data_IF_008881215406
#
_entry.id   IF_008881215406
#
_cell.length_a   1.000
_cell.length_b   1.000
_cell.length_c   1.000
_cell.angle_alpha   90.00
_cell.angle_beta   90.00
_cell.angle_gamma   90.00
#
_symmetry.space_group_name_H-M   'P 1'
#
loop_
_entity.id
_entity.type
_entity.pdbx_description
1 polymer ?
#
# COMPACT_ATOMS: atom_id res chain seq x y z
N UNK A 1 8.11 -9.25 -16.64
CA UNK A 1 8.13 -7.44 -16.83
C UNK A 1 7.04 -6.74 -16.45
N UNK A 2 6.08 -6.94 -17.79
CA UNK A 2 4.58 -6.16 -17.28
C UNK A 2 3.72 -6.33 -16.46
N UNK A 3 3.65 -7.43 -15.70
CA UNK A 3 2.75 -7.59 -14.46
C UNK A 3 3.28 -6.81 -13.55
N UNK A 4 4.78 -6.44 -12.87
CA UNK A 4 5.56 -5.72 -12.09
C UNK A 4 5.04 -4.40 -12.00
N UNK A 5 5.40 -4.11 -13.85
CA UNK A 5 5.41 -2.53 -13.92
C UNK A 5 3.79 -2.07 -14.34
N UNK A 6 2.65 -3.10 -14.55
CA UNK A 6 1.58 -2.51 -14.41
C UNK A 6 0.93 -2.20 -12.83
N UNK A 7 1.02 -3.37 -12.09
CA UNK A 7 1.10 -3.51 -10.85
C UNK A 7 1.48 -2.50 -9.90
N UNK A 8 2.90 -1.56 -10.34
CA UNK A 8 3.13 -0.47 -9.93
C UNK A 8 2.71 0.84 -10.32
N UNK A 9 2.10 0.92 -11.59
CA UNK A 9 1.12 1.90 -11.78
C UNK A 9 0.04 1.90 -11.19
N UNK A 10 -0.78 0.81 -10.72
CA UNK A 10 -1.55 0.89 -9.80
C UNK A 10 -1.44 1.28 -8.05
N UNK A 11 -0.09 1.64 -7.96
CA UNK A 11 0.16 2.33 -6.66
C UNK A 11 0.77 3.68 -6.87
N UNK A 12 1.29 3.85 -8.04
CA UNK A 12 1.58 5.34 -8.11
C UNK A 12 0.28 6.29 -8.88
N UNK A 13 -0.44 6.03 -7.54
CA UNK A 13 -1.61 6.82 -8.52
C UNK A 13 -1.78 8.06 -7.10
N UNK A 14 -1.71 9.67 -7.74
CA UNK A 14 -1.80 10.47 -6.98
C UNK A 14 -3.04 11.00 -6.81
N UNK A 15 -4.13 11.61 -5.17
CA UNK A 15 -5.52 11.82 -5.33
C UNK A 15 -5.59 13.01 -5.97
N UNK A 16 -4.92 13.72 -6.65
CA UNK A 16 -5.27 14.81 -7.43
C UNK A 16 -5.58 14.35 -9.32
N UNK A 17 -4.87 13.26 -9.34
CA UNK A 17 -5.80 12.90 -10.84
C UNK A 17 -6.93 12.83 -10.71
N UNK A 18 -7.52 12.62 -12.07
CA UNK A 18 -8.34 13.10 -12.82
C UNK A 18 -9.79 11.81 -12.36
N UNK A 19 -8.73 10.98 -12.54
CA UNK A 19 -9.16 9.16 -12.19
C UNK A 19 -9.03 8.64 -11.07
N UNK A 20 -10.09 7.86 -10.64
CA UNK A 20 -9.72 7.64 -9.11
C UNK A 20 -9.02 6.32 -9.66
N UNK A 21 -8.22 6.44 -8.35
CA UNK A 21 -7.39 4.70 -8.32
C UNK A 21 -8.21 3.39 -8.03
N UNK A 22 -7.74 2.84 -8.72
CA UNK A 22 -8.33 1.74 -9.27
C UNK A 22 -8.12 0.63 -7.48
N UNK A 23 -6.83 0.93 -7.00
CA UNK A 23 -6.06 0.44 -5.95
C UNK A 23 -6.83 0.67 -4.16
N UNK A 24 -7.53 1.85 -4.32
CA UNK A 24 -8.45 2.65 -3.89
C UNK A 24 -9.46 1.91 -3.12
N UNK A 25 -10.23 1.90 -4.61
CA UNK A 25 -11.60 1.28 -5.05
C UNK A 25 -11.86 -0.13 -4.46
N UNK A 26 -10.56 -0.89 -4.96
CA UNK A 26 -10.09 -2.72 -4.92
C UNK A 26 -10.08 -2.57 -2.90
N UNK A 27 -9.38 -2.08 -2.31
CA UNK A 27 -9.49 -2.09 -1.03
C UNK A 27 -10.73 -1.57 -0.02
N UNK A 28 -11.27 -0.64 -0.61
CA UNK A 28 -12.94 -0.50 -0.19
C UNK A 28 -13.59 -1.26 -0.38
N UNK A 29 -13.80 -2.23 -1.24
CA UNK A 29 -14.89 -3.72 -1.80
C UNK A 29 -14.25 -4.36 -0.96
N UNK A 30 -12.69 -4.77 -0.41
CA UNK A 30 -11.73 -5.35 0.49
C UNK A 30 -12.98 -5.60 1.68
N UNK A 31 -12.85 -4.67 2.31
CA UNK A 31 -13.50 -4.09 3.64
C UNK A 31 -14.90 -5.16 3.52
N UNK A 32 -15.76 -5.17 3.01
CA UNK A 32 -16.63 -5.81 2.27
C UNK A 32 -16.91 -7.56 2.35
N UNK A 33 -18.08 -7.85 3.04
CA UNK A 33 -17.77 -9.95 3.22
C UNK A 33 -19.02 -9.94 2.57
N UNK A 34 -19.01 -10.08 1.38
CA UNK A 34 -20.22 -10.84 0.24
C UNK A 34 -20.67 -12.28 0.30
N UNK A 35 -20.57 -12.78 1.52
CA UNK A 35 -20.90 -13.81 2.34
C UNK A 35 -22.07 -13.46 3.11
N UNK A 36 -21.58 -12.47 3.80
CA UNK A 36 -22.65 -12.00 5.50
C UNK A 36 -23.07 -10.61 5.07
N UNK A 37 -23.33 -10.09 3.65
CA UNK A 37 -23.77 -8.87 2.92
C UNK A 37 -23.18 -7.97 3.82
N UNK A 38 -22.04 -7.77 5.03
CA UNK A 38 -21.80 -6.59 5.36
C UNK A 38 -20.34 -6.54 5.53
N UNK A 39 -20.07 -5.19 6.15
CA UNK A 39 -18.82 -4.42 6.27
C UNK A 39 -18.02 -5.20 7.67
N UNK A 40 -16.92 -5.57 6.95
CA UNK A 40 -15.89 -6.36 7.58
C UNK A 40 -15.89 -5.47 9.35
N UNK A 41 -15.07 -5.93 9.90
CA UNK A 41 -15.26 -5.25 11.69
C UNK A 41 -13.74 -5.10 11.43
N UNK A 42 -13.28 -3.68 11.78
CA UNK A 42 -11.98 -3.12 11.70
C UNK A 42 -11.41 -4.23 12.55
N UNK A 43 -11.12 -5.19 13.09
CA UNK A 43 -10.34 -6.53 13.59
C UNK A 43 -9.86 -7.05 12.09
N UNK A 44 -10.60 -7.53 11.87
CA UNK A 44 -10.63 -8.58 10.66
C UNK A 44 -10.20 -8.40 9.19
N UNK A 45 -10.38 -7.07 8.99
CA UNK A 45 -9.84 -6.06 7.53
C UNK A 45 -8.66 -5.21 8.06
N UNK A 46 -8.04 -5.18 8.98
CA UNK A 46 -6.71 -4.23 9.45
C UNK A 46 -5.84 -5.53 8.65
N UNK A 47 -5.69 -6.43 9.03
CA UNK A 47 -4.80 -7.43 8.88
C UNK A 47 -4.44 -7.49 6.75
N UNK A 48 -5.93 -7.80 6.73
CA UNK A 48 -5.64 -7.23 4.89
C UNK A 48 -5.49 -6.23 4.31
N UNK A 49 -5.85 -5.00 4.69
CA UNK A 49 -4.65 -4.10 4.59
C UNK A 49 -3.25 -4.12 4.71
N UNK A 50 -2.95 -4.57 6.32
CA UNK A 50 -1.28 -4.77 6.49
C UNK A 50 -0.86 -5.79 5.35
N UNK A 51 -0.89 -6.78 4.93
CA UNK A 51 -1.26 -7.53 3.68
C UNK A 51 -1.14 -6.66 2.53
N UNK A 52 -1.87 -5.99 2.37
CA UNK A 52 -1.80 -4.57 0.61
C UNK A 52 -1.11 -3.68 0.94
N UNK A 53 -0.41 -3.00 2.16
CA UNK A 53 0.37 -2.51 2.32
C UNK A 53 2.51 -3.18 2.54
N UNK A 54 2.24 -4.52 2.54
CA UNK A 54 3.47 -5.44 2.23
C UNK A 54 3.33 -5.73 0.42
N UNK A 55 2.55 -5.88 0.47
CA UNK A 55 2.46 -6.19 -1.45
C UNK A 55 3.44 -4.96 -2.19
N UNK A 56 2.32 -3.60 -1.88
CA UNK A 56 3.10 -2.40 -2.25
C UNK A 56 4.41 -1.77 -1.89
N UNK A 57 4.86 -2.44 -1.28
CA UNK A 57 5.93 -2.14 -0.80
C UNK A 57 7.29 -3.03 -1.51
N UNK A 58 6.33 -4.79 -1.32
CA UNK A 58 7.38 -5.35 -2.74
C UNK A 58 7.52 -5.57 -3.75
N UNK A 59 6.02 -5.33 -4.34
CA UNK A 59 6.56 -4.23 -5.91
C UNK A 59 7.14 -3.04 -6.15
N UNK A 60 6.93 -2.34 -5.21
CA UNK A 60 7.71 -1.16 -5.63
C UNK A 60 9.21 -1.26 -5.66
N UNK A 61 9.55 -2.31 -4.75
CA UNK A 61 11.12 -2.43 -4.96
C UNK A 61 11.29 -3.38 -5.79
N UNK A 62 10.43 -4.15 -6.42
CA UNK A 62 10.89 -5.00 -7.70
C UNK A 62 11.35 -4.14 -8.68
N UNK A 63 9.77 -3.38 -8.49
CA UNK A 63 9.76 -1.83 -10.07
C UNK A 63 11.60 -1.23 -9.67
N UNK A 64 11.40 -0.84 -9.14
CA UNK A 64 12.61 0.06 -9.27
C UNK A 64 14.01 -0.45 -8.85
N UNK A 65 14.02 -1.69 -8.71
CA UNK A 65 15.77 -2.92 -8.73
C UNK A 65 15.11 -3.93 -8.98
N UNK A 66 14.49 -4.10 -10.19
CA UNK A 66 14.72 -5.19 -10.66
C UNK A 66 15.18 -6.66 -10.63
N UNK A 67 14.87 -7.70 -10.12
CA UNK A 67 16.55 -8.64 -10.44
C UNK A 67 16.73 -9.21 -11.87
N UNK A 68 16.13 -8.56 -12.92
CA UNK A 68 16.72 -8.95 -14.10
C UNK A 68 18.36 -8.11 -13.90
N UNK A 69 18.03 -6.59 -13.56
CA UNK A 69 19.03 -5.99 -14.21
C UNK A 69 20.07 -5.43 -12.60
N UNK A 70 20.39 -6.60 -11.79
CA UNK A 70 20.88 -6.11 -10.46
C UNK A 70 22.58 -6.50 -10.68
N UNK A 71 22.92 -7.21 -11.91
CA UNK A 71 24.27 -7.82 -12.23
C UNK A 71 24.73 -6.58 -13.23
N UNK A 72 23.97 -5.56 -13.79
CA UNK A 72 24.81 -4.80 -14.54
C UNK A 72 24.17 -3.81 -14.25
N UNK A 73 23.80 -3.34 -12.42
CA UNK A 73 23.27 -2.22 -12.40
C UNK A 73 23.96 -1.19 -12.24
N UNK A 74 25.50 -1.20 -11.98
CA UNK A 74 26.55 -0.47 -11.59
C UNK A 74 26.90 0.01 -13.42
N UNK A 75 26.73 -0.81 -14.56
CA UNK A 75 27.00 -0.56 -16.20
C UNK A 75 25.47 0.83 -16.24
N UNK A 76 24.05 0.18 -16.09
CA UNK A 76 23.09 1.00 -16.29
C UNK A 76 22.72 2.15 -15.43
N UNK A 77 23.16 2.59 -14.14
CA UNK A 77 22.69 3.55 -13.10
C UNK A 77 24.04 4.36 -12.77
N UNK A 78 23.93 5.54 -12.63
CA UNK A 78 25.01 6.51 -12.24
C UNK A 78 24.67 6.36 -10.22
N UNK A 79 23.52 6.06 -9.65
CA UNK A 79 22.85 6.10 -8.46
C UNK A 79 23.22 5.18 -8.10
N UNK A 80 22.95 4.80 -6.41
CA UNK A 80 23.43 3.46 -5.91
C UNK A 80 21.82 3.16 -6.07
N UNK A 81 22.19 1.78 -5.84
CA UNK A 81 20.44 1.06 -5.41
C UNK A 81 19.92 1.67 -4.57
N UNK A 82 20.41 2.28 -3.67
CA UNK A 82 19.60 3.01 -2.13
C UNK A 82 19.05 4.15 -2.38
N UNK A 83 20.06 4.96 -3.40
CA UNK A 83 19.34 6.13 -3.60
C UNK A 83 17.99 6.47 -4.46
N UNK A 84 18.19 5.36 -5.49
CA UNK A 84 17.16 4.91 -6.43
C UNK A 84 15.98 4.74 -5.62
N UNK A 85 16.01 3.70 -4.60
CA UNK A 85 14.65 3.06 -3.86
C UNK A 85 14.37 3.89 -2.70
N UNK A 86 15.48 4.99 -2.16
CA UNK A 86 14.87 6.08 -1.37
C UNK A 86 13.94 7.24 -1.81
N UNK A 87 14.48 7.80 -3.62
CA UNK A 87 13.74 8.73 -4.20
C UNK A 87 12.08 7.85 -4.62
N UNK A 88 12.55 7.21 -4.74
CA UNK A 88 11.19 6.26 -4.85
C UNK A 88 10.17 6.04 -3.88
N UNK A 89 10.70 5.84 -3.04
CA UNK A 89 9.99 5.64 -1.29
C UNK A 89 9.34 7.13 -1.25
N UNK A 90 10.46 7.95 -1.43
CA UNK A 90 9.89 9.32 -0.65
C UNK A 90 8.63 10.11 -1.42
N UNK A 91 8.82 9.62 -2.63
CA UNK A 91 7.50 9.86 -3.65
C UNK A 91 6.16 9.52 -3.36
N UNK A 92 6.02 7.74 -3.07
CA UNK A 92 5.34 7.14 -3.09
C UNK A 92 4.84 6.39 -2.25
N UNK A 93 5.92 5.97 -1.17
CA UNK A 93 5.38 5.61 -0.28
C UNK A 93 5.48 6.24 1.25
N UNK A 94 5.78 6.90 1.04
CA UNK A 94 5.53 8.15 2.29
C UNK A 94 4.41 8.61 2.69
N UNK A 95 3.85 8.72 4.17
CA UNK A 95 2.45 9.06 4.67
C UNK A 95 2.80 10.48 4.75
N UNK A 96 1.41 10.81 4.98
CA UNK A 96 1.47 12.17 4.30
C UNK A 96 1.06 13.21 3.29
N UNK A 97 1.58 11.81 2.21
CA UNK A 97 1.41 12.82 0.71
C UNK A 97 -0.02 12.30 -0.01
N UNK A 98 -0.84 12.98 -0.83
CA UNK A 98 -1.92 12.17 -1.34
C UNK A 98 -1.89 11.31 -2.52
N UNK A 99 -1.32 10.38 -1.99
CA UNK A 99 -1.08 8.59 -2.25
C UNK A 99 -2.03 7.35 -2.22
N UNK A 100 -2.05 6.49 -2.95
CA UNK A 100 -2.79 5.44 -2.57
C UNK A 100 -1.94 4.32 -1.56
N UNK A 101 -0.90 4.46 -1.55
CA UNK A 101 0.04 4.11 -0.34
C UNK A 101 -0.84 4.76 0.88
N UNK A 102 -0.35 6.04 1.29
CA UNK A 102 -1.35 6.72 2.46
C UNK A 102 -2.33 6.47 2.34
N UNK A 103 -3.43 6.41 1.21
CA UNK A 103 -4.68 6.26 1.66
C UNK A 103 -4.76 4.78 2.55
N UNK A 104 -4.36 3.65 2.03
CA UNK A 104 -4.21 2.42 2.27
C UNK A 104 -3.84 2.45 3.90
N UNK A 105 -2.73 3.25 4.11
CA UNK A 105 -2.08 2.82 5.75
C UNK A 105 -3.10 4.27 6.42
N UNK A 106 -3.67 5.44 6.38
CA UNK A 106 -4.38 6.13 7.11
C UNK A 106 -5.61 5.40 7.47
N UNK A 107 -5.98 4.35 6.50
CA UNK A 107 -7.42 3.64 6.50
C UNK A 107 -6.43 2.19 7.82
N UNK A 108 -5.61 1.49 7.54
CA UNK A 108 -5.10 0.63 8.92
C UNK A 108 -4.96 1.19 9.73
N UNK A 109 -4.28 2.37 9.98
CA UNK A 109 -3.96 3.39 11.34
C UNK A 109 -5.58 3.17 11.67
N UNK A 110 -6.83 3.65 10.95
CA UNK A 110 -7.54 4.24 11.35
C UNK A 110 -8.56 2.70 12.36
N UNK A 111 -8.59 2.13 11.51
CA UNK A 111 -9.11 0.50 11.93
C UNK A 111 -8.30 -0.04 13.39
N UNK A 112 -7.22 0.20 13.09
CA UNK A 112 -6.04 -0.03 14.50
C UNK A 112 -6.75 0.53 15.78
N UNK A 113 -6.79 1.93 15.36
CA UNK A 113 -7.23 2.72 16.75
C UNK A 113 -8.65 2.59 17.37
N UNK A 114 -9.69 2.20 16.34
CA UNK A 114 -10.94 1.96 16.55
C UNK A 114 -10.57 0.64 17.19
N UNK A 115 -10.13 -0.60 17.01
CA UNK A 115 -10.12 -1.93 17.74
C UNK A 115 -9.24 -2.07 18.87
N UNK A 116 -8.51 -0.89 18.72
CA UNK A 116 -8.05 -1.15 20.52
C UNK A 116 -8.89 -0.44 21.25
N UNK A 117 -9.66 0.81 20.63
CA UNK A 117 -10.30 1.54 21.80
C UNK A 117 -11.56 0.79 22.63
N UNK A 118 -11.89 0.01 21.16
CA UNK A 118 -13.18 -1.42 21.44
C UNK A 118 -12.95 -2.60 22.82
N UNK A 119 -11.68 -2.75 22.47
CA UNK A 119 -11.34 -3.91 24.03
C UNK A 119 -10.95 -3.56 24.83
N UNK A 120 -10.30 -1.50 24.61
CA UNK A 120 -10.44 -1.22 26.53
C UNK A 120 -11.63 -0.86 27.15
N UNK A 121 -12.48 -1.01 26.22
CA UNK A 121 -14.28 -0.48 26.85
C UNK A 121 -14.74 -1.63 27.39
N UNK A 122 -14.41 -2.96 26.66
CA UNK A 122 -14.80 -4.30 27.01
C UNK A 122 -14.11 -4.52 28.26
N UNK A 123 -12.93 -3.94 28.36
CA UNK A 123 -12.24 -4.75 29.84
C UNK A 123 -12.30 -3.45 31.32
N UNK A 124 -13.55 -2.61 30.77
CA UNK A 124 -13.90 -1.73 32.03
C UNK A 124 -15.44 -2.12 32.22
N UNK A 125 -16.05 -2.98 31.47
CA UNK A 125 -17.19 -3.67 32.36
C UNK A 125 -17.17 -4.96 32.78
#
# INVERSE_FOLDING_TARGET
MLTIEVSAKLIMHSDYEQRRSGLIHFCGVLGYNATTETWREPSDYTPMLAGMQFCMRLIMLEYTLSQGERNEFAQNYSETPEELFKAMHAKWLVVGTGTTFNYVHSLLQYGKRVTKDGRDRERVR
#
